data_IF_886575815794
#
_entry.id   IF_886575815794
#
_cell.length_a   1.000
_cell.length_b   1.000
_cell.length_c   1.000
_cell.angle_alpha   90.00
_cell.angle_beta   90.00
_cell.angle_gamma   90.00
#
_symmetry.space_group_name_H-M   'P 1'
#
loop_
_entity.id
_entity.type
_entity.pdbx_description
1 polymer ?
#
# COMPACT_ATOMS: atom_id res chain seq x y z
N UNK A 1 1.09 3.04 -19.73
CA UNK A 1 -0.37 3.01 -20.93
C UNK A 1 -1.26 4.00 -19.89
N UNK A 2 -1.48 5.01 -21.03
CA UNK A 2 -3.10 5.30 -20.62
C UNK A 2 -4.48 4.89 -20.62
N UNK A 3 -5.11 4.56 -19.31
CA UNK A 3 -6.21 4.01 -18.79
C UNK A 3 -7.44 4.32 -19.32
N UNK A 4 -7.45 5.72 -19.83
CA UNK A 4 -8.48 6.01 -20.45
C UNK A 4 -8.54 6.26 -21.72
N UNK A 5 -7.40 5.43 -22.57
CA UNK A 5 -7.50 5.04 -23.75
C UNK A 5 -8.42 3.76 -24.39
N UNK A 6 -9.31 3.47 -25.02
CA UNK A 6 -9.99 2.70 -25.46
C UNK A 6 -9.17 1.24 -26.75
N UNK A 7 -8.21 2.01 -26.82
CA UNK A 7 -7.25 0.57 -27.24
C UNK A 7 -6.62 0.04 -26.52
N UNK A 8 -5.84 0.85 -25.76
CA UNK A 8 -4.96 0.04 -24.98
C UNK A 8 -5.01 0.04 -22.98
N UNK A 9 -6.11 0.82 -22.75
CA UNK A 9 -6.46 0.53 -21.43
C UNK A 9 -6.66 -0.53 -20.56
N UNK A 10 -6.89 -1.56 -21.74
CA UNK A 10 -6.78 -3.23 -20.30
C UNK A 10 -5.25 -3.60 -20.18
N UNK A 11 -3.98 -2.71 -20.48
CA UNK A 11 -2.93 -3.57 -20.37
C UNK A 11 -2.74 -1.96 -19.51
N UNK A 12 -3.32 -1.31 -18.03
CA UNK A 12 -3.23 -0.95 -17.41
C UNK A 12 -3.55 -1.97 -16.23
N UNK A 13 -2.27 -2.09 -15.71
CA UNK A 13 -2.15 -2.93 -14.40
C UNK A 13 -1.42 -2.41 -13.02
N UNK A 14 -2.28 -2.01 -11.94
CA UNK A 14 -1.46 -0.61 -11.01
C UNK A 14 -0.65 -1.88 -10.08
N UNK A 15 -0.75 -3.15 -10.31
CA UNK A 15 -0.35 -4.24 -9.43
C UNK A 15 0.80 -4.92 -10.15
N UNK A 16 1.13 -4.67 -11.25
CA UNK A 16 2.26 -4.95 -11.99
C UNK A 16 3.50 -5.22 -11.26
N UNK A 17 4.22 -5.76 -11.61
CA UNK A 17 5.62 -6.04 -10.71
C UNK A 17 6.78 -5.28 -10.76
N UNK A 18 6.83 -4.59 -11.55
CA UNK A 18 7.47 -3.07 -11.91
C UNK A 18 6.85 -1.73 -11.05
N UNK A 19 5.58 -1.79 -11.35
CA UNK A 19 4.93 -0.66 -10.27
C UNK A 19 5.02 -1.02 -8.53
N UNK A 20 4.76 -2.36 -8.57
CA UNK A 20 5.17 -2.55 -6.91
C UNK A 20 6.82 -2.92 -6.37
N UNK A 21 7.41 -2.75 -7.18
CA UNK A 21 8.92 -2.54 -7.26
C UNK A 21 9.55 -1.07 -6.66
N UNK A 22 8.85 -0.05 -7.53
CA UNK A 22 9.35 0.76 -7.48
C UNK A 22 8.52 1.46 -6.28
N UNK A 23 7.75 1.16 -5.73
CA UNK A 23 6.71 1.45 -4.70
C UNK A 23 7.42 0.91 -3.50
N UNK A 24 7.71 -0.15 -3.11
CA UNK A 24 8.47 -0.49 -2.38
C UNK A 24 9.88 0.12 -2.44
N UNK A 25 10.92 0.55 -3.06
CA UNK A 25 11.69 1.09 -3.28
C UNK A 25 11.71 2.38 -2.38
N UNK A 26 10.49 3.27 -3.15
CA UNK A 26 10.30 4.44 -2.51
C UNK A 26 10.11 4.50 -0.92
N UNK A 27 9.25 3.66 -0.21
CA UNK A 27 9.03 3.34 1.00
C UNK A 27 10.46 3.30 1.35
N UNK A 28 11.46 2.39 0.91
CA UNK A 28 12.26 1.98 1.38
C UNK A 28 13.37 3.27 1.62
N UNK A 29 13.58 4.02 0.61
CA UNK A 29 14.33 5.06 0.57
C UNK A 29 13.57 6.52 1.48
N UNK A 30 12.66 6.60 1.45
CA UNK A 30 11.75 6.76 2.64
C UNK A 30 11.94 7.22 4.29
N UNK A 31 12.49 5.83 4.47
CA UNK A 31 12.48 4.64 5.73
C UNK A 31 13.68 5.58 6.20
N UNK A 32 14.94 5.19 4.68
CA UNK A 32 16.30 5.25 5.78
C UNK A 32 16.38 6.63 5.61
N UNK A 33 15.58 7.60 5.26
CA UNK A 33 15.84 9.02 5.35
C UNK A 33 14.93 9.55 7.00
N UNK A 34 14.32 8.87 6.81
CA UNK A 34 13.35 9.27 8.46
C UNK A 34 12.07 10.53 7.97
N UNK A 35 11.71 10.02 6.91
CA UNK A 35 10.59 11.15 6.13
C UNK A 35 9.13 10.04 6.03
N UNK A 36 8.20 11.01 6.29
CA UNK A 36 7.35 10.47 5.69
C UNK A 36 6.84 9.81 4.44
N UNK A 37 6.14 8.97 4.16
CA UNK A 37 6.03 8.26 3.24
C UNK A 37 4.41 7.96 2.82
N UNK A 38 3.64 8.87 2.48
CA UNK A 38 1.86 8.14 2.36
C UNK A 38 1.64 8.50 0.48
N UNK A 39 0.59 6.83 0.57
CA UNK A 39 -0.27 7.11 -0.87
C UNK A 39 -1.43 7.72 -0.87
N UNK A 40 -1.73 7.92 -1.81
CA UNK A 40 -3.29 8.40 -2.47
C UNK A 40 -4.15 7.79 -2.83
N UNK A 41 -5.24 7.87 -3.47
CA UNK A 41 -6.38 7.90 -4.43
C UNK A 41 -6.92 6.20 -4.34
N UNK A 42 -7.07 5.66 -5.67
CA UNK A 42 -7.99 4.34 -5.46
C UNK A 42 -6.86 3.52 -4.60
N UNK A 43 -5.51 3.20 -4.59
CA UNK A 43 -4.78 2.40 -3.99
C UNK A 43 -4.91 2.37 -2.90
N UNK A 44 -4.94 3.51 -2.45
CA UNK A 44 -4.96 3.83 -0.66
C UNK A 44 -6.39 3.70 0.04
N UNK A 45 -7.49 3.18 -1.13
CA UNK A 45 -8.79 2.64 -0.12
C UNK A 45 -9.05 1.26 -0.77
N UNK A 46 -8.30 0.41 -1.03
CA UNK A 46 -8.09 -1.20 -1.58
C UNK A 46 -7.43 -1.54 0.07
N UNK A 47 -8.32 -2.06 0.34
CA UNK A 47 -7.81 -3.22 1.86
C UNK A 47 -6.42 -4.60 1.50
N UNK A 48 -6.71 -5.08 0.24
CA UNK A 48 -5.32 -5.82 0.16
C UNK A 48 -4.47 -4.91 -0.41
N UNK A 49 -4.60 -3.90 -1.49
CA UNK A 49 -3.12 -3.28 -1.32
C UNK A 49 -2.74 -2.96 0.05
N UNK A 50 -3.56 -1.97 0.73
CA UNK A 50 -2.76 -1.31 2.09
C UNK A 50 -2.21 -2.63 3.08
N UNK A 51 -3.16 -3.56 3.00
CA UNK A 51 -2.16 -4.49 3.40
C UNK A 51 -0.60 -5.02 3.22
N UNK A 52 -0.57 -4.36 2.00
CA UNK A 52 0.99 -4.61 1.21
C UNK A 52 1.80 -4.09 1.53
N UNK A 53 0.86 -2.61 1.54
CA UNK A 53 1.85 -1.13 1.71
C UNK A 53 2.53 -1.19 3.27
N UNK A 54 1.34 -1.57 4.33
CA UNK A 54 1.62 -1.70 5.60
C UNK A 54 2.90 -2.74 6.03
N UNK A 55 3.11 -3.73 5.45
CA UNK A 55 4.15 -4.56 5.07
C UNK A 55 5.39 -4.18 4.49
N UNK A 56 5.40 -3.08 4.11
CA UNK A 56 6.68 -2.87 3.19
C UNK A 56 7.00 -1.54 4.45
N UNK A 57 6.04 -1.13 5.01
CA UNK A 57 6.37 -0.21 6.09
C UNK A 57 6.26 1.56 5.65
N UNK A 58 5.06 1.33 5.12
CA UNK A 58 4.62 3.03 4.85
C UNK A 58 4.17 3.68 6.10
N UNK A 59 4.21 4.69 6.30
CA UNK A 59 3.83 5.40 7.58
C UNK A 59 1.94 6.17 7.25
N UNK A 60 2.17 6.66 6.06
CA UNK A 60 0.53 6.89 5.75
C UNK A 60 -0.65 6.63 4.80
N UNK A 61 -1.90 6.67 4.56
CA UNK A 61 -2.55 5.63 3.89
C UNK A 61 -3.45 7.41 3.49
N UNK A 62 -4.15 8.08 2.52
CA UNK A 62 -5.09 8.52 2.08
C UNK A 62 -6.33 7.67 1.74
N UNK A 63 -7.18 7.58 1.76
CA UNK A 63 -8.58 6.70 1.40
C UNK A 63 -9.56 7.67 1.06
N UNK A 64 -10.21 6.92 0.32
CA UNK A 64 -11.56 7.68 0.42
C UNK A 64 -12.89 7.94 0.87
N UNK A 65 -13.59 8.26 1.39
CA UNK A 65 -14.15 8.55 3.14
C UNK A 65 -14.78 7.26 3.48
N UNK A 66 -15.56 6.97 2.60
CA UNK A 66 -16.58 5.18 2.65
C UNK A 66 -15.37 3.92 2.91
N UNK A 67 -14.40 4.33 2.56
CA UNK A 67 -13.02 3.26 2.43
C UNK A 67 -12.56 3.09 4.57
N UNK A 68 -12.64 4.34 4.45
CA UNK A 68 -11.92 4.83 5.67
C UNK A 68 -12.05 3.89 7.17
N UNK A 69 -13.15 3.10 7.41
CA UNK A 69 -13.63 2.16 8.42
C UNK A 69 -12.80 0.97 7.80
N UNK A 70 -12.93 0.36 6.70
CA UNK A 70 -12.27 -0.61 6.34
C UNK A 70 -10.72 -0.82 6.16
N UNK A 71 -10.30 0.21 5.95
CA UNK A 71 -9.04 0.45 5.92
C UNK A 71 -8.07 0.83 7.46
N UNK A 72 -9.18 1.48 8.60
CA UNK A 72 -8.55 1.39 9.80
C UNK A 72 -8.57 -0.38 9.90
N UNK A 73 -9.44 -0.75 10.02
CA UNK A 73 -9.30 -2.25 10.52
C UNK A 73 -8.72 -3.38 9.68
N UNK A 74 -8.01 -2.92 8.68
CA UNK A 74 -7.17 -3.59 7.98
C UNK A 74 -5.98 -3.21 8.08
N UNK A 75 -5.56 -1.66 8.48
CA UNK A 75 -4.24 -1.55 8.90
C UNK A 75 -4.09 -2.37 10.58
N UNK A 76 -4.75 -1.97 11.45
CA UNK A 76 -4.60 -2.62 12.58
C UNK A 76 -4.68 -4.23 12.71
N UNK A 77 -5.45 -4.58 11.97
CA UNK A 77 -5.09 -6.10 11.48
C UNK A 77 -4.14 -6.64 11.44
N UNK A 78 -3.21 -6.11 10.13
CA UNK A 78 -1.93 -6.36 9.78
C UNK A 78 -0.72 -5.88 10.77
N UNK A 79 -1.14 -4.95 11.22
CA UNK A 79 0.02 -4.65 12.12
C UNK A 79 0.24 -5.32 13.70
N UNK A 80 -1.11 -6.14 14.06
CA UNK A 80 -0.86 -6.79 14.91
C UNK A 80 -0.44 -8.29 14.37
N UNK A 81 -1.23 -8.56 13.30
CA UNK A 81 -0.35 -10.17 12.98
C UNK A 81 1.30 -10.00 12.88
N UNK A 82 1.56 -8.86 12.33
CA UNK A 82 3.19 -8.59 12.46
C UNK A 82 3.72 -8.47 13.67
N UNK A 83 3.12 -7.92 15.02
CA UNK A 83 4.16 -7.99 16.00
C UNK A 83 4.08 -9.40 16.39
N UNK A 84 2.71 -10.00 16.31
CA UNK A 84 2.53 -11.42 16.69
C UNK A 84 3.19 -12.07 16.45
N UNK A 85 3.31 -12.33 14.72
CA UNK A 85 4.52 -13.07 14.08
C UNK A 85 5.79 -12.72 14.64
N UNK A 86 6.45 -11.60 15.03
CA UNK A 86 7.48 -11.37 15.65
C UNK A 86 7.87 -12.09 17.39
N UNK A 87 6.78 -12.14 17.82
CA UNK A 87 6.52 -12.22 18.88
C UNK A 87 6.54 -14.14 19.33
N UNK A 88 6.52 -14.73 17.99
CA UNK A 88 6.47 -16.12 17.53
C UNK A 88 7.55 -16.49 17.43
N UNK A 89 8.13 -16.04 16.74
CA UNK A 89 9.62 -16.25 16.31
C UNK A 89 11.10 -16.47 17.32
N UNK A 90 10.83 -15.72 18.50
CA UNK A 90 11.54 -15.51 19.44
C UNK A 90 11.25 -16.94 20.42
#
# INVERSE_FOLDING_TARGET
VDRNNGIIGDMYEPEHPAVMRLIANCIKQCREADVECSICGQAGSDPKFVKWLVKQGITSVSSNIDAIPKIRETVAKTEKQMILSLALKN
#
